data_IF_928430641229
#
_entry.id   IF_928430641229
#
_cell.length_a   1.000
_cell.length_b   1.000
_cell.length_c   1.000
_cell.angle_alpha   90.00
_cell.angle_beta   90.00
_cell.angle_gamma   90.00
#
_symmetry.space_group_name_H-M   'P 1'
#
loop_
_entity.id
_entity.type
_entity.pdbx_description
1 polymer ?
#
# COMPACT_ATOMS: atom_id res chain seq x y z
N UNK A 1 -18.46 14.39 -8.24
CA UNK A 1 -17.99 15.33 -8.45
C UNK A 1 -16.25 15.00 -8.55
N UNK A 2 -15.56 14.68 -7.70
CA UNK A 2 -14.23 13.71 -7.50
C UNK A 2 -13.88 12.85 -8.71
N UNK A 3 -14.92 11.51 -8.87
CA UNK A 3 -14.72 11.03 -9.63
C UNK A 3 -14.24 11.90 -11.43
N UNK A 4 -15.32 12.65 -11.62
CA UNK A 4 -15.07 13.30 -12.58
C UNK A 4 -13.75 14.06 -12.84
N UNK A 5 -13.33 14.57 -11.91
CA UNK A 5 -11.83 15.29 -11.93
C UNK A 5 -10.68 14.48 -12.21
N UNK A 6 -11.08 13.43 -11.49
CA UNK A 6 -10.11 12.76 -11.74
C UNK A 6 -9.97 11.35 -12.92
N UNK A 7 -11.18 11.17 -13.91
CA UNK A 7 -10.93 11.28 -15.15
C UNK A 7 -10.77 12.20 -15.78
N UNK A 8 -10.87 13.46 -15.91
CA UNK A 8 -10.41 14.72 -16.60
C UNK A 8 -8.87 14.71 -16.54
N UNK A 9 -8.40 14.55 -15.05
CA UNK A 9 -6.93 14.25 -14.98
C UNK A 9 -5.90 13.17 -15.93
N UNK A 10 -7.50 11.88 -15.58
CA UNK A 10 -6.29 11.02 -16.52
C UNK A 10 -6.16 11.19 -18.20
N UNK A 11 -7.70 11.57 -18.65
CA UNK A 11 -7.18 11.69 -19.68
C UNK A 11 -6.63 12.95 -20.26
N UNK A 12 -6.17 14.36 -19.56
CA UNK A 12 -4.94 14.99 -19.92
C UNK A 12 -3.50 14.55 -19.71
N UNK A 13 -3.66 13.42 -19.07
CA UNK A 13 -2.08 12.59 -18.69
C UNK A 13 -2.42 11.81 -20.52
N UNK A 14 -2.99 11.40 -20.63
CA UNK A 14 -3.23 10.30 -21.58
C UNK A 14 -3.19 11.44 -23.36
N UNK A 15 -3.81 12.14 -23.21
CA UNK A 15 -3.71 13.53 -24.60
C UNK A 15 -2.27 13.95 -24.85
N UNK A 16 -1.08 13.60 -23.52
CA UNK A 16 0.16 14.31 -24.06
C UNK A 16 1.03 12.96 -23.89
N UNK A 17 0.54 11.52 -23.67
CA UNK A 17 1.49 10.44 -23.66
C UNK A 17 1.54 9.54 -24.99
N UNK A 18 2.68 9.54 -25.48
CA UNK A 18 2.67 8.62 -26.56
C UNK A 18 2.00 7.24 -26.59
N UNK A 19 1.54 6.40 -27.47
CA UNK A 19 0.99 4.92 -27.77
C UNK A 19 1.66 4.25 -28.65
N UNK A 20 1.29 2.85 -28.46
CA UNK A 20 1.90 1.89 -29.27
C UNK A 20 0.62 1.33 -30.04
N UNK A 21 1.26 0.80 -31.27
CA UNK A 21 0.53 0.16 -32.41
C UNK A 21 1.11 -0.72 -32.79
N UNK A 22 1.24 -1.91 -32.31
CA UNK A 22 2.13 -3.12 -32.13
C UNK A 22 3.63 -2.95 -31.56
N UNK A 23 4.42 -2.54 -32.33
CA UNK A 23 5.89 -2.63 -32.32
C UNK A 23 6.10 -0.45 -32.15
N UNK A 24 5.08 -0.02 -33.00
CA UNK A 24 5.54 1.33 -33.51
C UNK A 24 4.91 2.78 -32.41
N UNK A 25 5.53 3.21 -31.88
CA UNK A 25 5.27 4.32 -31.04
C UNK A 25 4.27 5.14 -31.66
N UNK A 26 3.09 5.95 -31.41
CA UNK A 26 2.55 6.43 -31.91
C UNK A 26 2.23 7.79 -31.12
N UNK A 27 2.33 9.25 -31.31
CA UNK A 27 2.52 10.34 -30.74
C UNK A 27 1.53 10.58 -30.27
N UNK A 28 0.48 11.76 -29.40
CA UNK A 28 -0.33 12.01 -29.75
C UNK A 28 -0.13 13.66 -30.56
N UNK A 29 -1.78 13.87 -31.32
CA UNK A 29 -1.89 14.37 -32.24
C UNK A 29 -1.77 15.84 -31.78
N UNK A 30 -1.39 16.76 -32.41
CA UNK A 30 -1.34 18.17 -31.93
C UNK A 30 -0.59 18.56 -30.80
N UNK A 31 0.19 17.43 -30.38
CA UNK A 31 1.62 17.83 -29.16
C UNK A 31 2.58 17.52 -29.46
N UNK A 32 3.43 19.17 -28.97
CA UNK A 32 5.11 19.14 -29.66
C UNK A 32 5.86 18.61 -28.46
N UNK A 33 6.36 17.23 -29.17
CA UNK A 33 7.66 16.64 -28.02
C UNK A 33 8.68 17.41 -28.16
N UNK A 34 9.28 17.83 -26.67
CA UNK A 34 10.61 17.81 -26.53
C UNK A 34 11.71 16.93 -25.92
N UNK A 35 11.14 15.85 -25.55
CA UNK A 35 11.90 14.67 -25.35
C UNK A 35 11.28 12.91 -26.29
N UNK A 36 12.23 12.13 -26.11
CA UNK A 36 12.06 11.11 -27.53
C UNK A 36 11.08 10.18 -26.95
N UNK A 37 10.75 9.36 -28.08
CA UNK A 37 9.26 8.27 -27.53
C UNK A 37 9.65 8.06 -26.23
N UNK A 38 8.07 8.13 -25.70
CA UNK A 38 8.18 7.20 -24.09
C UNK A 38 6.25 7.18 -23.99
N UNK A 39 6.19 6.11 -24.59
CA UNK A 39 4.61 5.25 -24.49
C UNK A 39 4.18 4.98 -23.06
N UNK A 40 5.22 4.63 -22.48
CA UNK A 40 5.19 3.87 -21.12
C UNK A 40 4.57 4.96 -19.92
N UNK A 41 3.07 4.78 -19.60
CA UNK A 41 2.62 5.56 -18.64
C UNK A 41 1.78 4.50 -17.72
N UNK A 42 1.75 4.73 -16.50
CA UNK A 42 1.15 3.84 -15.08
C UNK A 42 0.99 4.65 -14.61
N UNK A 43 -0.64 4.65 -13.69
CA UNK A 43 -1.18 5.47 -12.75
C UNK A 43 -1.31 4.53 -11.45
N UNK A 44 -1.58 5.13 -10.51
CA UNK A 44 -1.73 4.56 -8.80
C UNK A 44 -2.47 4.97 -8.31
N UNK A 45 -3.78 4.10 -7.96
CA UNK A 45 -4.88 4.92 -7.71
C UNK A 45 -4.61 5.65 -6.35
N UNK A 46 -5.47 6.49 -5.64
CA UNK A 46 -5.19 6.66 -4.54
C UNK A 46 -5.39 5.90 -3.30
N UNK A 47 -5.15 5.36 -2.55
CA UNK A 47 -5.29 4.53 -1.14
C UNK A 47 -5.92 3.06 -1.60
N UNK A 48 -5.34 2.25 -2.68
CA UNK A 48 -5.80 1.47 -3.49
C UNK A 48 -7.29 0.90 -3.17
N UNK A 49 -8.05 1.87 -3.53
CA UNK A 49 -9.43 1.40 -4.03
C UNK A 49 -9.25 0.93 -5.67
N UNK A 50 -10.00 -0.08 -5.25
CA UNK A 50 -9.99 -0.73 -6.53
C UNK A 50 -10.96 -0.31 -7.87
N UNK A 51 -11.97 0.29 -7.00
CA UNK A 51 -12.98 1.71 -7.77
C UNK A 51 -11.95 2.94 -8.46
N UNK A 52 -11.01 3.60 -8.31
CA UNK A 52 -10.16 4.23 -9.05
C UNK A 52 -9.77 3.58 -10.13
N UNK A 53 -8.84 2.98 -9.55
CA UNK A 53 -8.35 1.83 -10.69
C UNK A 53 -9.06 1.50 -11.87
N UNK A 54 -10.28 0.82 -11.37
CA UNK A 54 -11.29 0.56 -12.55
C UNK A 54 -11.38 1.69 -13.40
N UNK A 55 -11.49 2.78 -12.84
CA UNK A 55 -12.23 4.06 -13.26
C UNK A 55 -10.96 4.35 -14.47
N UNK A 56 -9.40 5.06 -14.07
CA UNK A 56 -8.24 5.23 -15.15
C UNK A 56 -8.13 3.79 -15.68
N UNK A 57 -8.11 2.38 -15.50
CA UNK A 57 -8.37 1.60 -16.76
C UNK A 57 -9.42 1.78 -17.93
N UNK A 58 -10.86 2.14 -17.28
CA UNK A 58 -11.39 2.45 -18.60
C UNK A 58 -11.43 3.69 -19.17
N UNK A 59 -10.92 4.50 -18.69
CA UNK A 59 -10.32 5.62 -19.56
C UNK A 59 -9.46 5.44 -20.32
N UNK A 60 -8.38 4.28 -20.10
CA UNK A 60 -7.30 3.35 -20.89
C UNK A 60 -8.08 3.14 -21.92
N UNK A 61 -8.98 1.95 -21.85
CA UNK A 61 -9.54 1.28 -22.68
C UNK A 61 -10.21 2.50 -23.90
N UNK A 62 -10.80 3.30 -23.76
CA UNK A 62 -11.67 4.26 -24.53
C UNK A 62 -10.57 5.15 -25.05
N UNK A 63 -9.31 5.34 -24.45
CA UNK A 63 -8.37 6.09 -25.36
C UNK A 63 -7.74 5.02 -26.51
N UNK A 64 -8.16 3.69 -26.45
CA UNK A 64 -7.17 2.73 -26.99
C UNK A 64 -5.56 2.50 -26.25
N UNK A 65 -5.67 2.94 -25.37
CA UNK A 65 -4.23 3.22 -24.76
C UNK A 65 -3.40 1.86 -24.98
N UNK A 66 -1.96 1.59 -25.50
CA UNK A 66 -2.02 0.16 -25.40
C UNK A 66 -1.68 -1.02 -23.90
N UNK A 67 -1.58 -0.21 -22.98
CA UNK A 67 -1.83 -0.46 -21.50
C UNK A 67 -3.22 -1.11 -21.33
N UNK A 68 -4.21 -0.52 -21.72
CA UNK A 68 -5.67 -1.08 -21.54
C UNK A 68 -6.37 -0.83 -20.20
N UNK A 69 -6.20 -2.30 -19.29
CA UNK A 69 -6.66 -2.40 -18.40
C UNK A 69 -5.53 -2.94 -16.87
N UNK A 70 -4.35 -2.91 -17.80
CA UNK A 70 -3.08 -2.71 -16.75
C UNK A 70 -2.37 -1.47 -16.84
N UNK A 71 -3.28 -0.46 -17.15
CA UNK A 71 -2.54 1.20 -16.89
C UNK A 71 -2.95 1.32 -15.18
N UNK A 72 -3.54 1.33 -14.52
CA UNK A 72 -4.10 1.30 -13.19
C UNK A 72 -3.96 0.01 -12.16
N UNK A 73 -2.65 -0.27 -11.76
CA UNK A 73 -2.76 -1.48 -10.47
C UNK A 73 -3.57 -1.71 -9.96
N UNK A 74 -3.89 -2.88 -9.69
CA UNK A 74 -5.07 -3.18 -8.37
C UNK A 74 -6.26 -3.24 -8.75
N UNK A 75 -6.90 -2.89 -9.54
CA UNK A 75 -8.45 -2.72 -10.20
C UNK A 75 -9.11 -3.99 -10.06
N UNK A 76 -10.32 -4.67 -10.27
CA UNK A 76 -11.24 -5.57 -10.17
C UNK A 76 -10.72 -6.94 -11.00
N UNK A 77 -10.04 -6.36 -11.82
CA UNK A 77 -9.34 -8.05 -12.67
C UNK A 77 -7.87 -7.97 -12.24
N UNK A 78 -7.21 -6.83 -11.62
CA UNK A 78 -5.88 -7.28 -10.58
C UNK A 78 -5.44 -8.10 -9.58
N UNK A 79 -4.85 -7.93 -8.74
CA UNK A 79 -4.64 -8.69 -7.20
C UNK A 79 -5.26 -7.52 -6.25
N UNK A 80 -5.95 -8.48 -5.20
CA UNK A 80 -5.87 -7.28 -3.73
C UNK A 80 -4.74 -7.03 -3.23
N UNK A 81 -3.97 -6.19 -3.17
CA UNK A 81 -2.73 -5.84 -2.54
C UNK A 81 -2.76 -6.00 -0.92
N UNK A 82 -4.09 -5.66 -0.45
CA UNK A 82 -3.76 -5.45 1.18
C UNK A 82 -4.25 -7.45 1.54
N UNK A 83 -4.95 -8.02 0.57
CA UNK A 83 -5.44 -9.30 0.80
C UNK A 83 -4.36 -10.62 0.60
N UNK A 84 -3.39 -10.02 -0.06
CA UNK A 84 -1.85 -10.55 -0.24
C UNK A 84 -0.95 -10.42 0.61
N UNK A 85 -1.17 -9.17 1.07
CA UNK A 85 -0.11 -8.57 1.51
C UNK A 85 1.80 -8.51 0.59
N UNK A 86 1.81 -8.27 -0.13
CA UNK A 86 3.01 -8.53 -0.97
C UNK A 86 3.87 -7.35 -1.00
N UNK A 87 3.48 -6.82 -0.63
CA UNK A 87 4.44 -5.18 0.13
C UNK A 87 4.97 -5.98 1.11
N UNK A 88 4.33 -6.07 2.14
CA UNK A 88 4.68 -6.04 3.49
C UNK A 88 5.57 -7.68 3.43
N UNK A 89 4.85 -8.65 3.00
CA UNK A 89 5.65 -10.07 2.31
C UNK A 89 7.14 -9.45 1.68
N UNK A 90 7.22 -8.82 1.37
CA UNK A 90 8.78 -8.46 0.24
C UNK A 90 9.75 -7.44 1.26
N UNK A 91 9.38 -6.33 2.06
CA UNK A 91 9.47 -5.75 2.69
C UNK A 91 10.19 -6.16 4.12
N UNK A 92 9.15 -7.55 4.72
CA UNK A 92 9.88 -8.61 5.52
C UNK A 92 10.76 -9.13 5.60
N UNK A 93 11.01 -9.83 4.29
CA UNK A 93 12.25 -10.31 3.49
C UNK A 93 13.35 -9.59 3.99
N UNK A 94 13.49 -8.29 3.32
CA UNK A 94 14.64 -7.56 3.91
C UNK A 94 14.39 -6.62 5.32
N UNK A 95 13.68 -6.77 5.73
CA UNK A 95 13.89 -6.90 7.63
C UNK A 95 14.51 -7.84 8.16
N UNK A 96 13.92 -9.32 7.66
CA UNK A 96 14.70 -10.29 8.31
C UNK A 96 16.01 -10.30 7.66
N UNK A 97 16.61 -9.99 6.41
CA UNK A 97 18.10 -9.50 6.02
C UNK A 97 18.58 -8.93 6.91
N UNK A 98 18.60 -7.64 7.15
CA UNK A 98 19.16 -6.71 8.12
C UNK A 98 19.23 -7.06 9.52
N UNK A 99 18.35 -8.01 9.97
CA UNK A 99 18.27 -7.96 11.88
C UNK A 99 19.38 -9.43 11.49
N UNK A 100 19.44 -10.16 10.28
CA UNK A 100 20.48 -11.57 10.46
C UNK A 100 21.77 -10.93 10.67
N UNK A 101 21.98 -9.35 9.52
CA UNK A 101 23.30 -9.52 9.69
C UNK A 101 23.83 -8.83 10.77
N UNK A 102 22.89 -8.55 12.11
CA UNK A 102 22.99 -8.20 13.96
C UNK A 102 22.52 -9.14 14.48
N UNK A 103 22.80 -10.54 14.03
CA UNK A 103 22.79 -11.71 14.58
C UNK A 103 21.77 -12.09 15.13
N UNK A 104 20.66 -11.42 14.97
CA UNK A 104 19.22 -11.41 15.39
C UNK A 104 18.38 -12.05 14.49
N UNK A 105 17.50 -13.56 15.15
CA UNK A 105 16.29 -13.99 14.64
C UNK A 105 15.55 -13.55 15.03
N UNK A 106 14.64 -12.61 14.17
CA UNK A 106 13.26 -11.76 14.55
C UNK A 106 11.84 -13.24 14.50
N UNK A 107 11.85 -13.83 13.79
CA UNK A 107 11.24 -14.75 13.71
C UNK A 107 11.12 -15.84 15.03
N UNK A 108 12.32 -16.08 15.84
CA UNK A 108 12.37 -16.59 17.23
C UNK A 108 12.89 -15.49 18.13
N UNK A 109 12.95 -14.54 17.73
CA UNK A 109 13.40 -13.59 19.15
C UNK A 109 12.44 -11.92 19.38
N UNK A 110 12.24 -11.71 19.97
CA UNK A 110 11.74 -10.74 20.37
C UNK A 110 12.68 -8.96 20.03
N UNK A 111 12.00 -8.56 18.88
CA UNK A 111 12.49 -7.37 19.03
C UNK A 111 11.66 -6.07 18.91
N UNK A 112 12.25 -4.92 18.85
CA UNK A 112 11.17 -3.54 19.41
C UNK A 112 10.97 -2.90 17.65
N UNK A 113 9.96 -2.60 17.41
CA UNK A 113 9.53 -1.91 16.30
C UNK A 113 8.83 -0.37 16.73
N UNK A 114 8.88 0.76 16.08
CA UNK A 114 8.30 1.57 15.76
C UNK A 114 7.64 1.85 14.61
N UNK A 115 6.07 2.49 14.14
CA UNK A 115 6.10 2.38 13.09
C UNK A 115 5.19 3.59 12.97
N UNK A 116 4.72 3.89 11.06
CA UNK A 116 4.06 4.84 11.02
C UNK A 116 2.47 4.22 9.69
N UNK A 117 1.81 4.22 10.50
CA UNK A 117 0.44 3.45 9.96
C UNK A 117 -0.57 2.63 11.07
N UNK A 118 -1.50 2.39 10.54
CA UNK A 118 -2.38 1.49 11.47
C UNK A 118 -3.04 0.03 11.33
N UNK A 119 -3.17 -0.98 11.93
CA UNK A 119 -3.33 -1.92 11.92
C UNK A 119 -4.71 -2.18 10.47
N UNK A 120 -5.52 -1.05 9.86
CA UNK A 120 -6.04 -1.13 8.32
C UNK A 120 -5.40 -0.93 7.35
N UNK A 121 -4.05 -0.30 6.80
CA UNK A 121 -3.20 -0.40 6.42
C UNK A 121 -2.54 -1.24 5.57
N UNK A 122 -2.36 -1.49 4.29
CA UNK A 122 -1.88 -2.86 3.54
C UNK A 122 -1.08 -2.82 4.35
N UNK A 123 0.24 -2.24 4.12
CA UNK A 123 1.85 -2.93 4.55
C UNK A 123 1.95 -2.97 5.90
N UNK A 124 1.08 -2.00 6.67
CA UNK A 124 1.56 -1.64 8.38
C UNK A 124 0.87 -2.79 9.05
N UNK A 125 -0.08 -3.11 8.69
CA UNK A 125 -1.11 -3.93 9.23
C UNK A 125 -0.96 -5.41 9.02
N UNK A 126 -0.57 -5.61 7.34
CA UNK A 126 -0.20 -7.34 7.09
C UNK A 126 1.40 -7.41 7.63
N UNK A 127 2.24 -6.32 7.77
CA UNK A 127 4.06 -6.34 8.19
C UNK A 127 4.03 -6.84 10.01
N UNK A 128 2.90 -6.01 10.41
CA UNK A 128 2.75 -6.65 12.09
C UNK A 128 2.38 -7.41 12.35
N UNK A 129 1.60 -8.50 11.37
CA UNK A 129 1.22 -9.87 11.69
C UNK A 129 2.33 -10.63 11.21
N UNK A 130 3.46 -10.61 10.92
CA UNK A 130 4.39 -11.50 9.98
C UNK A 130 5.14 -12.16 11.41
N UNK A 131 5.64 -11.43 12.45
CA UNK A 131 6.24 -12.18 13.35
C UNK A 131 5.46 -12.19 15.04
N UNK A 132 5.45 -13.47 15.56
CA UNK A 132 4.98 -13.42 16.85
C UNK A 132 5.83 -12.83 18.16
N UNK A 133 7.17 -12.72 17.37
CA UNK A 133 8.02 -11.71 18.72
C UNK A 133 8.44 -9.95 18.33
N UNK A 134 7.05 -9.44 17.85
CA UNK A 134 7.06 -7.61 17.30
C UNK A 134 6.65 -7.29 18.93
N UNK A 135 7.53 -6.77 19.34
CA UNK A 135 7.02 -5.77 20.26
C UNK A 135 7.24 -4.33 20.14
N UNK A 136 5.87 -4.06 19.54
CA UNK A 136 5.62 -2.93 19.03
C UNK A 136 5.26 -1.53 20.07
N UNK A 137 6.08 -0.83 20.23
CA UNK A 137 6.39 0.11 21.31
C UNK A 137 6.22 1.54 21.15
N UNK A 138 5.61 1.74 19.53
CA UNK A 138 4.85 2.95 19.40
C UNK A 138 4.60 3.12 17.72
N UNK A 139 3.27 3.80 17.62
CA UNK A 139 2.91 3.87 16.11
C UNK A 139 2.37 4.90 16.18
N UNK A 140 2.03 5.78 14.89
CA UNK A 140 1.17 6.50 14.59
C UNK A 140 0.65 6.86 13.21
N UNK A 141 -0.66 7.12 12.68
CA UNK A 141 -1.29 7.61 12.10
C UNK A 141 -1.81 9.24 11.51
N UNK A 142 -2.20 9.12 10.58
CA UNK A 142 -3.10 10.73 10.64
C UNK A 142 -3.48 11.28 11.92
N UNK A 143 -3.90 10.67 12.48
CA UNK A 143 -5.30 10.93 13.87
C UNK A 143 -4.60 10.53 14.84
N UNK A 144 -4.10 9.54 15.35
CA UNK A 144 -3.47 8.86 16.36
C UNK A 144 -2.03 8.82 16.52
N UNK A 145 -1.50 8.76 18.25
CA UNK A 145 -0.19 8.26 18.34
C UNK A 145 -0.69 6.78 19.32
N UNK A 146 0.08 5.67 18.91
CA UNK A 146 0.00 5.04 20.15
C UNK A 146 0.98 4.35 20.23
N UNK A 147 1.36 4.36 22.03
CA UNK A 147 2.45 4.15 22.74
C UNK A 147 2.24 2.87 23.85
N UNK A 148 3.32 1.97 23.61
CA UNK A 148 2.98 0.69 24.54
C UNK A 148 4.76 0.81 25.51
N UNK A 149 5.21 0.83 25.96
CA UNK A 149 6.24 0.93 26.69
C UNK A 149 7.21 -0.35 26.75
N UNK A 150 6.02 -1.22 27.34
CA UNK A 150 6.76 -2.74 27.72
C UNK A 150 5.22 -3.80 26.80
N UNK A 151 5.20 -3.85 25.61
CA UNK A 151 4.29 -5.01 24.94
C UNK A 151 4.35 -6.28 25.31
N UNK A 152 3.59 -7.21 25.70
CA UNK A 152 3.69 -8.53 25.73
C UNK A 152 3.41 -9.42 24.21
N UNK A 153 4.76 -9.30 24.08
CA UNK A 153 4.32 -9.61 22.21
C UNK A 153 3.57 -10.92 21.68
N UNK A 154 2.64 -12.01 22.55
CA UNK A 154 1.79 -12.96 22.23
C UNK A 154 0.58 -12.23 22.59
N UNK A 155 0.22 -11.18 23.22
CA UNK A 155 -1.27 -10.75 23.83
C UNK A 155 -1.28 -9.43 22.80
N UNK A 156 -0.06 -8.87 22.26
CA UNK A 156 -0.40 -7.94 21.69
C UNK A 156 -0.36 -8.31 20.15
N UNK A 157 -0.06 -9.14 19.36
CA UNK A 157 0.28 -9.90 18.46
C UNK A 157 -1.04 -10.13 17.82
N UNK A 158 -1.82 -11.09 19.35
CA UNK A 158 -3.46 -11.59 18.76
C UNK A 158 -4.58 -10.34 18.39
N UNK A 159 -3.99 -9.10 19.81
CA UNK A 159 -4.80 -7.83 19.54
C UNK A 159 -4.73 -7.14 18.11
N UNK A 160 -3.55 -7.46 17.45
CA UNK A 160 -3.36 -6.60 16.41
C UNK A 160 -3.77 -7.79 15.02
N UNK A 161 -3.84 -8.88 15.46
CA UNK A 161 -4.96 -9.53 14.39
C UNK A 161 -6.04 -9.31 14.33
N UNK A 162 -6.77 -9.14 15.99
CA UNK A 162 -8.19 -8.54 15.54
C UNK A 162 -8.68 -7.54 15.31
N UNK A 163 -7.79 -6.42 15.28
CA UNK A 163 -7.99 -5.30 14.69
C UNK A 163 -7.49 -5.07 13.45
N UNK A 164 -6.89 -6.25 12.58
CA UNK A 164 -6.58 -5.89 11.21
C UNK A 164 -7.80 -6.50 10.25
N UNK A 165 -8.40 -7.62 11.48
CA UNK A 165 -9.52 -8.68 10.49
C UNK A 165 -10.76 -7.32 10.50
N UNK A 166 -10.82 -6.48 11.55
CA UNK A 166 -12.12 -5.27 11.59
C UNK A 166 -11.87 -4.30 10.31
N UNK A 167 -11.16 -4.76 9.46
CA UNK A 167 -10.74 -3.94 7.87
C UNK A 167 -10.58 -2.58 8.19
N UNK A 168 -11.36 -1.71 9.07
CA UNK A 168 -11.17 -0.43 8.97
C UNK A 168 -11.47 -0.20 10.45
N UNK A 169 -10.34 -0.32 10.96
CA UNK A 169 -9.58 -0.06 12.68
C UNK A 169 -8.81 1.26 12.25
N UNK A 170 -8.57 1.70 14.02
CA UNK A 170 -8.02 2.83 14.25
C UNK A 170 -7.17 2.64 15.80
N UNK A 171 -6.34 3.14 16.14
CA UNK A 171 -5.44 3.34 17.01
C UNK A 171 -6.73 3.38 18.08
N UNK A 172 -7.32 4.14 17.95
CA UNK A 172 -8.92 3.91 19.41
C UNK A 172 -9.83 2.54 19.50
N UNK A 173 -9.65 1.52 18.48
CA UNK A 173 -10.30 0.25 18.77
C UNK A 173 -9.32 -0.57 19.47
N UNK A 174 -7.91 -0.40 19.87
CA UNK A 174 -6.70 -0.99 20.39
C UNK A 174 -7.38 -1.64 21.97
N UNK A 175 -7.28 -2.82 22.30
CA UNK A 175 -8.01 -3.06 24.01
C UNK A 175 -6.95 -2.62 24.63
N UNK A 176 -7.00 -1.03 25.59
CA UNK A 176 -6.64 -0.60 26.40
C UNK A 176 -6.02 -0.97 27.56
N UNK A 177 -6.71 -2.38 27.89
CA UNK A 177 -6.20 -3.56 29.00
C UNK A 177 -4.91 -4.14 28.36
N UNK A 178 -4.61 -4.04 27.45
CA UNK A 178 -3.57 -4.69 26.98
C UNK A 178 -2.07 -4.11 26.84
N UNK A 179 -2.26 -2.57 27.02
CA UNK A 179 -1.63 -1.43 26.90
C UNK A 179 -0.26 -1.50 28.05
N UNK A 180 1.02 -1.57 28.39
CA UNK A 180 1.39 -1.65 29.22
C UNK A 180 1.52 -0.16 30.54
N UNK A 181 1.63 -0.34 31.72
CA UNK A 181 1.73 0.97 32.19
C UNK A 181 2.16 2.05 31.63
N UNK A 182 1.90 2.93 31.27
CA UNK A 182 2.77 4.70 30.86
C UNK A 182 2.64 4.40 29.50
N UNK A 183 1.75 3.37 28.76
CA UNK A 183 1.29 4.11 27.64
C UNK A 183 -0.34 4.08 27.36
N UNK A 184 -0.68 3.81 26.14
CA UNK A 184 -2.08 5.03 25.72
C UNK A 184 -1.79 4.93 24.19
#
# INVERSE_FOLDING_TARGET
EGIECYKTLIRGLLDVTDNLDGAKVVPPKSVYRWDDDDPYLVVAADKGTATFSDIANGVSIDYGHWLGDAFASGGSVGYDHKGMGITAKGAWESVKRHFREMGTDIQNEDFTVVGVGDMSGDVFGNGMMLSKHIKLLGAFNHMHIFVDPNPDPAKTHAERVRMFNLGRSSWTDYDTKLISKGGG
#
